data_IF_138756921571
#
_entry.id   IF_138756921571
#
_cell.length_a   1.000
_cell.length_b   1.000
_cell.length_c   1.000
_cell.angle_alpha   90.00
_cell.angle_beta   90.00
_cell.angle_gamma   90.00
#
_symmetry.space_group_name_H-M   'P 1'
#
loop_
_entity.id
_entity.type
_entity.pdbx_description
1 polymer ?
#
# COMPACT_ATOMS: atom_id res chain seq x y z
N UNK A 1 -62.69 -16.93 41.43
CA UNK A 1 -61.48 -17.74 41.38
C UNK A 1 -61.07 -18.22 39.65
N UNK A 2 -61.99 -18.24 38.87
CA UNK A 2 -61.46 -18.45 37.58
C UNK A 2 -61.17 -17.26 37.08
N UNK A 3 -61.03 -15.81 37.09
CA UNK A 3 -60.75 -14.57 36.33
C UNK A 3 -59.23 -14.60 36.69
N UNK A 4 -58.48 -14.64 37.18
CA UNK A 4 -57.10 -14.46 37.68
C UNK A 4 -56.49 -15.25 36.81
N UNK A 5 -56.47 -16.66 36.43
CA UNK A 5 -55.48 -17.42 35.79
C UNK A 5 -55.32 -17.11 34.47
N UNK A 6 -56.77 -16.47 33.83
CA UNK A 6 -56.15 -16.22 32.41
C UNK A 6 -55.84 -15.05 32.11
N UNK A 7 -55.49 -14.10 33.12
CA UNK A 7 -54.69 -12.84 32.75
C UNK A 7 -53.15 -13.30 32.77
N UNK A 8 -52.67 -14.16 33.79
CA UNK A 8 -51.57 -14.87 33.79
C UNK A 8 -50.63 -15.31 32.42
N UNK A 9 -51.87 -16.04 31.58
CA UNK A 9 -51.77 -17.02 30.80
C UNK A 9 -51.41 -15.77 29.36
N UNK A 10 -52.18 -14.79 29.29
CA UNK A 10 -51.68 -14.02 27.97
C UNK A 10 -50.66 -13.06 28.59
N UNK A 11 -49.86 -12.92 29.49
CA UNK A 11 -48.57 -12.28 30.17
C UNK A 11 -47.69 -12.97 29.31
N UNK A 12 -47.42 -14.40 29.70
CA UNK A 12 -46.36 -15.41 29.40
C UNK A 12 -46.72 -15.80 27.90
N UNK A 13 -47.43 -15.54 27.02
CA UNK A 13 -47.13 -15.67 26.01
C UNK A 13 -47.07 -14.78 24.89
N UNK A 14 -47.32 -13.29 25.43
CA UNK A 14 -46.63 -12.07 24.83
C UNK A 14 -44.91 -11.76 25.15
N UNK A 15 -44.46 -12.26 26.09
CA UNK A 15 -42.77 -12.25 26.97
C UNK A 15 -42.34 -13.59 25.89
N UNK A 16 -42.86 -14.52 25.52
CA UNK A 16 -42.39 -15.48 24.70
C UNK A 16 -42.41 -15.05 23.42
N UNK A 17 -43.25 -14.45 22.80
CA UNK A 17 -43.50 -13.64 21.42
C UNK A 17 -42.37 -12.69 21.09
N UNK A 18 -41.88 -11.90 22.30
CA UNK A 18 -41.16 -10.45 22.00
C UNK A 18 -40.01 -10.86 22.22
N UNK A 19 -39.18 -12.09 23.06
CA UNK A 19 -38.29 -12.91 23.11
C UNK A 19 -37.87 -13.57 21.59
N UNK A 20 -38.56 -14.48 20.86
CA UNK A 20 -38.59 -15.09 19.61
C UNK A 20 -38.39 -13.90 18.60
N UNK A 21 -38.88 -13.04 18.59
CA UNK A 21 -38.62 -11.68 17.39
C UNK A 21 -37.03 -11.28 17.56
N UNK A 22 -36.71 -10.73 18.68
CA UNK A 22 -36.12 -10.29 19.44
C UNK A 22 -34.64 -11.49 18.36
N UNK A 23 -34.78 -12.61 18.89
CA UNK A 23 -33.76 -13.66 19.12
C UNK A 23 -33.29 -13.84 17.28
N UNK A 24 -34.76 -14.38 16.23
CA UNK A 24 -34.77 -13.85 14.48
C UNK A 24 -34.12 -13.23 14.00
N UNK A 25 -34.08 -11.81 14.85
CA UNK A 25 -33.28 -10.57 14.44
C UNK A 25 -31.94 -10.72 14.50
N UNK A 26 -31.54 -11.65 15.41
CA UNK A 26 -29.66 -11.08 15.94
C UNK A 26 -29.23 -12.37 14.75
N UNK A 27 -29.98 -13.16 14.82
CA UNK A 27 -29.80 -14.69 13.38
C UNK A 27 -29.92 -14.22 11.98
N UNK A 28 -30.39 -12.50 11.63
CA UNK A 28 -30.14 -12.10 10.20
C UNK A 28 -29.13 -11.03 10.56
N UNK A 29 -27.98 -11.80 11.22
CA UNK A 29 -26.85 -10.84 11.34
C UNK A 29 -26.49 -10.59 9.48
N UNK A 30 -26.32 -9.02 9.31
CA UNK A 30 -26.28 -8.51 8.03
C UNK A 30 -24.51 -8.86 8.01
N UNK A 31 -24.16 -9.83 7.02
CA UNK A 31 -22.76 -9.75 6.64
C UNK A 31 -22.84 -8.77 5.97
N UNK A 32 -22.76 -7.57 6.14
CA UNK A 32 -22.25 -6.79 5.15
C UNK A 32 -21.10 -7.11 4.49
N UNK A 33 -20.91 -8.01 3.16
CA UNK A 33 -19.81 -8.57 2.41
C UNK A 33 -19.30 -6.89 1.78
N UNK A 34 -18.30 -6.37 2.24
CA UNK A 34 -17.40 -4.94 1.95
C UNK A 34 -17.45 -5.79 -0.13
N UNK A 35 -18.04 -4.97 -0.01
CA UNK A 35 -17.69 -4.83 -1.98
C UNK A 35 -16.85 -4.68 -2.23
N UNK A 36 -15.92 -5.80 -3.14
CA UNK A 36 -14.52 -5.31 -3.33
C UNK A 36 -14.59 -4.69 -4.10
N UNK A 37 -13.71 -3.17 -3.98
CA UNK A 37 -13.61 -2.68 -5.23
C UNK A 37 -13.05 -2.70 -6.66
N UNK A 38 -13.83 -3.08 -7.52
CA UNK A 38 -13.91 -3.25 -8.47
C UNK A 38 -12.68 -2.76 -9.70
N UNK A 39 -11.64 -3.96 -9.82
CA UNK A 39 -10.61 -3.88 -10.72
C UNK A 39 -10.61 -3.04 -12.03
N UNK A 40 -10.44 -2.00 -12.52
CA UNK A 40 -10.24 -1.59 -14.02
C UNK A 40 -9.57 -2.83 -15.16
N UNK A 41 -10.29 -2.93 -16.57
CA UNK A 41 -9.50 -3.98 -17.36
C UNK A 41 -8.11 -3.97 -17.01
N UNK A 42 -7.33 -4.75 -17.93
CA UNK A 42 -5.89 -4.72 -18.21
C UNK A 42 -5.52 -3.36 -19.38
N UNK A 43 -4.50 -2.75 -18.56
CA UNK A 43 -4.14 -1.77 -19.75
C UNK A 43 -3.90 -1.75 -21.01
N UNK A 44 -4.12 -1.05 -21.99
CA UNK A 44 -3.69 -1.46 -23.09
C UNK A 44 -2.43 -0.93 -23.74
N UNK A 45 -1.88 0.35 -23.23
CA UNK A 45 -0.67 1.13 -23.24
C UNK A 45 -0.31 1.18 -21.75
N UNK A 46 1.29 1.46 -22.10
CA UNK A 46 2.42 1.49 -20.77
C UNK A 46 2.00 2.46 -20.12
N UNK A 47 1.62 3.89 -20.45
CA UNK A 47 0.94 4.68 -19.71
C UNK A 47 -0.65 4.55 -19.89
N UNK A 48 -1.45 4.24 -18.84
CA UNK A 48 -2.93 4.86 -18.42
C UNK A 48 -3.23 5.70 -17.61
N UNK A 49 -3.59 6.95 -18.13
CA UNK A 49 -3.87 7.62 -16.76
C UNK A 49 -5.63 8.13 -17.36
N UNK A 50 -6.57 7.59 -16.24
CA UNK A 50 -8.18 7.85 -16.09
C UNK A 50 -8.16 9.26 -15.22
N UNK A 51 -7.30 9.67 -14.63
CA UNK A 51 -7.61 11.12 -13.81
C UNK A 51 -7.12 12.55 -14.69
N UNK A 52 -6.45 12.20 -15.76
CA UNK A 52 -5.97 13.50 -16.37
C UNK A 52 -4.88 14.16 -15.10
N UNK A 53 -4.01 13.37 -14.70
CA UNK A 53 -2.79 13.68 -13.89
C UNK A 53 -1.93 13.99 -14.37
N UNK A 54 -1.40 13.82 -15.36
CA UNK A 54 -0.68 14.27 -16.11
C UNK A 54 -1.08 15.03 -17.92
N UNK A 55 -0.46 15.81 -18.07
CA UNK A 55 -0.38 16.69 -19.25
C UNK A 55 -0.39 15.35 -20.80
N UNK A 56 -1.35 15.30 -21.27
CA UNK A 56 -1.71 14.63 -22.30
C UNK A 56 -0.59 14.11 -23.42
N UNK A 57 0.91 15.50 -23.43
CA UNK A 57 2.10 15.60 -24.25
C UNK A 57 3.36 14.69 -23.23
N UNK A 58 3.26 14.60 -21.97
CA UNK A 58 4.06 14.15 -21.21
C UNK A 58 3.82 12.54 -21.37
N UNK A 59 2.31 12.41 -21.14
CA UNK A 59 1.88 10.82 -21.05
C UNK A 59 2.08 10.08 -22.11
N UNK A 60 2.12 10.74 -23.12
CA UNK A 60 2.49 9.89 -24.75
C UNK A 60 3.71 9.88 -24.37
N UNK A 61 4.90 10.30 -24.77
CA UNK A 61 6.18 10.89 -24.76
C UNK A 61 6.24 9.81 -23.36
N UNK A 62 5.96 9.56 -22.20
CA UNK A 62 6.48 8.22 -21.26
C UNK A 62 5.96 6.72 -21.61
N UNK A 63 4.86 6.72 -22.49
CA UNK A 63 4.25 5.65 -23.45
C UNK A 63 4.79 4.95 -24.04
N UNK A 64 5.92 6.02 -25.13
CA UNK A 64 6.76 5.30 -26.26
C UNK A 64 7.53 5.00 -25.71
N UNK A 65 8.43 5.71 -24.98
CA UNK A 65 9.18 5.13 -23.94
C UNK A 65 9.36 4.17 -23.33
N UNK A 66 8.43 3.53 -22.48
CA UNK A 66 8.02 2.21 -21.76
C UNK A 66 8.34 1.77 -22.59
N UNK A 67 7.22 1.66 -23.97
CA UNK A 67 7.76 0.80 -24.91
C UNK A 67 8.59 0.40 -25.47
N UNK A 68 9.57 1.26 -25.43
CA UNK A 68 10.80 0.80 -26.34
C UNK A 68 11.33 0.30 -25.34
N UNK A 69 11.67 0.59 -24.00
CA UNK A 69 12.14 -0.11 -22.87
C UNK A 69 12.04 -1.58 -22.79
N UNK A 70 10.60 -1.94 -22.87
CA UNK A 70 9.98 -3.52 -22.94
C UNK A 70 10.90 -3.88 -23.93
N UNK A 71 10.82 -3.56 -25.02
CA UNK A 71 10.95 -4.15 -26.35
C UNK A 71 12.50 -4.21 -26.55
N UNK A 72 13.51 -3.58 -25.62
CA UNK A 72 14.97 -3.56 -25.72
C UNK A 72 15.28 -4.46 -24.53
N UNK A 73 14.62 -4.20 -23.64
CA UNK A 73 14.90 -5.49 -22.71
C UNK A 73 14.23 -6.90 -22.11
N UNK A 74 12.62 -6.30 -22.35
CA UNK A 74 11.82 -7.41 -22.37
C UNK A 74 10.94 -7.05 -20.93
N UNK A 75 11.61 -6.26 -20.32
CA UNK A 75 10.75 -5.89 -18.71
C UNK A 75 9.64 -4.60 -19.00
N UNK A 76 8.62 -5.42 -18.47
CA UNK A 76 7.52 -4.62 -18.63
C UNK A 76 7.58 -3.95 -17.38
N UNK A 77 7.11 -2.43 -17.58
CA UNK A 77 7.19 -1.36 -16.77
C UNK A 77 5.54 -0.19 -17.14
N UNK A 78 4.95 -0.25 -16.82
CA UNK A 78 3.84 0.19 -16.61
C UNK A 78 3.50 1.53 -15.46
N UNK A 79 2.57 2.63 -16.16
CA UNK A 79 1.76 3.31 -15.52
C UNK A 79 0.90 3.62 -15.26
N UNK A 80 0.00 3.22 -14.22
CA UNK A 80 -1.77 3.32 -13.86
C UNK A 80 -1.83 4.39 -12.93
N UNK A 81 -2.47 5.50 -13.74
CA UNK A 81 -3.37 6.65 -12.98
C UNK A 81 -4.68 6.54 -12.63
N UNK A 82 -5.08 6.35 -11.37
CA UNK A 82 -6.93 6.60 -11.31
C UNK A 82 -6.88 7.51 -10.33
N UNK A 83 -8.12 7.19 -9.77
CA UNK A 83 -9.40 8.36 -9.40
C UNK A 83 -9.34 8.13 -7.32
N UNK A 84 -9.23 6.62 -7.33
CA UNK A 84 -9.41 5.99 -5.90
C UNK A 84 -9.71 4.67 -6.11
N UNK A 85 -8.90 4.57 -5.10
CA UNK A 85 -9.39 2.73 -4.63
C UNK A 85 -9.99 2.41 -3.87
N UNK A 86 -11.01 3.32 -3.86
CA UNK A 86 -12.24 3.09 -2.68
C UNK A 86 -11.89 3.27 -1.50
N UNK A 87 -12.42 2.11 -0.61
CA UNK A 87 -12.46 1.50 0.61
C UNK A 87 -10.90 0.66 0.96
N UNK A 88 -10.50 0.01 -0.63
CA UNK A 88 -9.17 -0.63 -0.08
C UNK A 88 -7.88 -0.54 -0.10
N UNK A 89 -7.34 -0.64 0.63
CA UNK A 89 -5.60 -0.18 0.67
C UNK A 89 -5.39 -0.42 -0.58
N UNK A 90 -4.13 0.30 -0.96
CA UNK A 90 -3.71 0.64 -2.32
C UNK A 90 -2.86 -0.54 -2.34
N UNK A 91 -2.32 -1.12 -1.06
CA UNK A 91 -1.36 -2.43 -1.32
C UNK A 91 -2.17 -3.41 -2.13
N UNK A 92 -3.20 -3.84 -1.41
CA UNK A 92 -3.84 -4.97 -1.57
C UNK A 92 -4.67 -4.82 -2.93
N UNK A 93 -4.79 -3.23 -3.41
CA UNK A 93 -5.95 -3.70 -5.05
C UNK A 93 -4.37 -3.63 -5.98
N UNK A 94 -3.11 -2.86 -5.33
CA UNK A 94 -2.09 -2.76 -6.31
C UNK A 94 -1.77 -4.49 -6.60
N UNK A 95 -1.67 -5.29 -5.73
CA UNK A 95 -1.16 -6.34 -5.98
C UNK A 95 -2.18 -7.48 -6.79
N UNK A 96 -3.74 -6.95 -6.04
CA UNK A 96 -4.62 -7.73 -7.11
C UNK A 96 -4.99 -7.39 -8.73
N UNK A 97 -4.54 -5.82 -8.80
CA UNK A 97 -4.59 -5.06 -10.05
C UNK A 97 -3.08 -6.23 -11.11
N UNK A 98 -2.18 -6.13 -10.35
CA UNK A 98 -0.78 -6.61 -11.26
C UNK A 98 -1.21 -8.29 -11.65
N UNK A 99 -1.58 -8.65 -10.58
CA UNK A 99 -2.17 -10.60 -11.15
C UNK A 99 -3.20 -10.50 -11.61
N UNK A 100 -4.05 -9.41 -11.67
CA UNK A 100 -5.45 -9.20 -13.22
C UNK A 100 -4.33 -9.10 -14.17
N UNK A 101 -3.59 -8.14 -14.30
CA UNK A 101 -3.36 -7.57 -15.88
C UNK A 101 -1.72 -8.24 -16.17
N UNK A 102 -1.53 -9.30 -14.93
CA UNK A 102 -0.40 -10.27 -15.37
C UNK A 102 0.80 -9.68 -16.18
N UNK A 103 1.41 -8.34 -15.08
CA UNK A 103 2.16 -7.99 -15.70
C UNK A 103 3.36 -8.45 -15.05
N UNK A 104 4.50 -8.68 -16.16
CA UNK A 104 5.76 -8.74 -16.98
C UNK A 104 5.91 -10.94 -17.09
N UNK A 105 6.84 -11.05 -17.61
CA UNK A 105 6.85 -12.03 -17.76
C UNK A 105 6.79 -13.49 -17.33
N UNK A 106 6.55 -14.37 -18.53
CA UNK A 106 5.86 -15.61 -17.14
C UNK A 106 6.85 -16.77 -17.12
N UNK A 107 7.17 -16.92 -15.26
CA UNK A 107 8.07 -17.66 -15.17
C UNK A 107 9.54 -16.67 -14.80
N UNK A 108 9.19 -15.63 -15.46
CA UNK A 108 10.81 -14.29 -14.71
C UNK A 108 9.95 -13.33 -13.84
N UNK A 109 8.73 -12.83 -14.15
CA UNK A 109 8.31 -12.22 -12.65
C UNK A 109 8.76 -10.82 -13.18
N UNK A 110 9.05 -10.55 -13.78
CA UNK A 110 9.92 -9.14 -14.40
C UNK A 110 8.83 -7.92 -15.08
N UNK A 111 7.91 -7.84 -14.22
CA UNK A 111 7.35 -6.59 -14.15
C UNK A 111 7.20 -5.04 -13.58
N UNK A 112 6.79 -4.61 -13.42
CA UNK A 112 6.85 -3.37 -12.35
C UNK A 112 5.41 -1.96 -12.68
N UNK A 113 4.80 -2.29 -11.82
CA UNK A 113 3.64 -1.05 -12.17
C UNK A 113 3.97 0.22 -10.86
N UNK A 114 3.67 1.46 -12.05
CA UNK A 114 3.74 2.45 -10.87
C UNK A 114 1.84 2.98 -10.90
N UNK A 115 1.27 2.90 -9.67
CA UNK A 115 0.14 3.29 -9.50
C UNK A 115 -0.09 4.08 -8.50
N UNK A 116 -0.94 5.30 -9.32
CA UNK A 116 -1.07 6.44 -8.98
C UNK A 116 -2.87 6.77 -8.58
N UNK A 117 -2.75 7.20 -7.23
CA UNK A 117 -4.35 6.96 -7.18
C UNK A 117 -4.24 8.81 -7.01
N UNK A 118 -5.28 9.66 -7.76
CA UNK A 118 -5.10 11.55 -7.77
C UNK A 118 -6.23 11.74 -6.82
N UNK A 119 -7.32 11.20 -6.21
CA UNK A 119 -7.77 11.56 -5.59
C UNK A 119 -7.88 11.03 -3.63
N UNK A 120 -6.72 9.97 -3.72
CA UNK A 120 -6.32 9.36 -2.17
C UNK A 120 -4.74 9.78 -2.43
N UNK A 121 -4.58 10.58 -3.13
CA UNK A 121 -3.46 11.19 -2.71
C UNK A 121 -2.12 10.58 -2.39
N UNK A 122 -2.11 9.17 -3.22
CA UNK A 122 -1.38 7.39 -3.04
C UNK A 122 -1.24 7.10 -4.18
N UNK A 123 0.53 7.16 -4.11
CA UNK A 123 1.07 6.50 -4.72
C UNK A 123 1.67 4.71 -4.71
N UNK A 124 1.85 3.48 -5.03
CA UNK A 124 2.68 2.23 -4.97
C UNK A 124 3.67 2.01 -5.85
N UNK A 125 4.75 1.88 -5.72
CA UNK A 125 5.14 0.43 -6.73
C UNK A 125 5.07 -0.64 -6.59
N UNK A 126 4.46 -2.00 -7.54
CA UNK A 126 4.37 -2.88 -7.34
C UNK A 126 5.36 -3.74 -7.91
N UNK A 127 5.98 -4.71 -7.77
CA UNK A 127 6.90 -5.05 -8.11
C UNK A 127 7.32 -6.75 -8.63
N UNK A 128 7.47 -6.91 -9.73
CA UNK A 128 7.16 -8.15 -9.47
C UNK A 128 8.58 -9.14 -8.99
N UNK A 129 8.57 -10.32 -8.50
CA UNK A 129 9.39 -11.44 -8.16
C UNK A 129 10.89 -10.93 -9.07
N UNK A 130 10.83 -10.85 -9.91
CA UNK A 130 12.15 -11.04 -10.72
C UNK A 130 13.24 -9.27 -10.75
N UNK A 131 12.17 -8.47 -10.37
CA UNK A 131 12.93 -7.51 -10.07
C UNK A 131 12.98 -7.09 -8.76
N UNK A 132 12.23 -8.05 -7.84
CA UNK A 132 12.97 -7.22 -6.17
C UNK A 132 13.89 -7.77 -5.71
N UNK A 133 15.40 -8.58 -6.59
CA UNK A 133 16.52 -8.56 -6.05
C UNK A 133 17.08 -7.07 -6.48
N UNK A 134 16.77 -6.45 -7.68
CA UNK A 134 17.31 -5.16 -8.50
C UNK A 134 16.90 -3.79 -7.75
N UNK A 135 15.22 -4.05 -7.50
CA UNK A 135 14.07 -2.93 -7.16
C UNK A 135 13.78 -3.42 -5.65
N UNK A 136 14.33 -3.43 -4.72
CA UNK A 136 13.56 -4.35 -3.24
C UNK A 136 12.73 -2.80 -2.58
N UNK A 137 12.29 -3.50 -2.09
CA UNK A 137 11.52 -2.11 -1.51
C UNK A 137 11.90 -1.22 -0.31
N UNK A 138 13.20 -1.09 -0.10
CA UNK A 138 13.65 0.18 0.13
C UNK A 138 13.88 1.09 -1.17
N UNK A 139 14.46 0.57 -2.23
CA UNK A 139 14.91 1.54 -3.15
C UNK A 139 13.31 1.89 -4.25
N UNK A 140 12.61 1.40 -3.84
CA UNK A 140 11.28 1.91 -4.50
C UNK A 140 11.19 2.68 -3.72
N UNK A 141 10.74 2.52 -2.56
CA UNK A 141 10.50 3.66 -0.96
C UNK A 141 11.27 5.14 -1.33
N UNK A 142 12.23 4.65 -1.85
CA UNK A 142 13.36 5.95 -2.24
C UNK A 142 13.21 6.94 -3.23
N UNK A 143 13.14 5.80 -4.47
CA UNK A 143 12.42 6.28 -5.69
C UNK A 143 10.79 7.04 -5.68
N UNK A 144 10.19 6.99 -4.21
CA UNK A 144 8.54 7.58 -4.07
C UNK A 144 9.04 9.02 -3.50
N UNK A 145 9.84 8.37 -2.29
CA UNK A 145 10.20 9.57 -1.09
C UNK A 145 11.19 10.69 -1.94
N UNK A 146 11.78 10.71 -2.55
CA UNK A 146 13.11 11.12 -2.95
C UNK A 146 13.24 12.03 -4.38
N UNK A 147 12.14 11.52 -5.25
CA UNK A 147 12.04 11.61 -6.53
C UNK A 147 10.54 11.83 -7.11
N UNK A 148 8.94 11.41 -6.73
CA UNK A 148 8.30 11.49 -7.16
C UNK A 148 7.38 12.10 -5.97
N UNK A 149 7.40 12.21 -4.72
CA UNK A 149 6.30 12.90 -3.92
C UNK A 149 7.19 14.58 -4.04
N UNK A 150 8.32 14.81 -3.75
CA UNK A 150 8.37 16.33 -4.06
C UNK A 150 8.41 17.18 -5.01
N UNK A 151 8.05 16.15 -6.35
CA UNK A 151 7.92 16.80 -7.77
C UNK A 151 6.21 16.87 -7.63
N UNK A 152 5.47 16.11 -7.40
CA UNK A 152 4.12 16.10 -7.07
C UNK A 152 3.74 17.57 -6.29
N UNK A 153 4.13 17.79 -4.65
CA UNK A 153 4.33 18.92 -4.32
C UNK A 153 4.49 20.32 -4.66
N UNK A 154 5.63 20.27 -5.80
CA UNK A 154 6.04 21.00 -6.14
C UNK A 154 5.04 21.38 -7.27
N UNK A 155 4.08 20.57 -7.58
CA UNK A 155 2.94 20.33 -8.43
C UNK A 155 3.48 20.35 -9.84
N UNK A 156 4.71 19.84 -10.37
CA UNK A 156 5.25 19.37 -11.50
C UNK A 156 5.12 17.80 -11.50
N UNK A 157 3.36 17.66 -11.92
CA UNK A 157 3.19 16.11 -12.10
C UNK A 157 3.86 15.13 -13.42
N UNK A 158 3.95 16.01 -14.53
CA UNK A 158 4.59 15.33 -15.59
C UNK A 158 6.26 15.05 -14.97
N UNK A 159 6.39 15.86 -14.69
CA UNK A 159 8.02 15.81 -14.20
C UNK A 159 8.02 14.32 -13.19
N UNK A 160 6.96 14.25 -11.94
CA UNK A 160 7.31 13.24 -11.21
C UNK A 160 7.25 11.92 -11.52
N UNK A 161 6.01 11.86 -12.51
CA UNK A 161 5.61 10.59 -13.02
C UNK A 161 6.94 9.71 -13.79
N UNK A 162 7.59 10.89 -14.85
CA UNK A 162 8.54 10.80 -16.05
C UNK A 162 9.84 10.53 -15.27
N UNK A 163 10.17 11.58 -14.57
CA UNK A 163 11.21 10.88 -13.20
C UNK A 163 11.64 10.05 -12.44
N UNK A 164 10.38 9.41 -11.93
CA UNK A 164 10.06 8.50 -11.21
C UNK A 164 10.24 7.16 -11.71
N UNK A 165 9.65 6.72 -13.11
CA UNK A 165 9.72 5.66 -14.59
C UNK A 165 11.33 5.60 -14.40
N UNK A 166 12.03 6.94 -14.97
CA UNK A 166 13.64 7.01 -15.38
C UNK A 166 14.35 6.56 -14.70
N UNK A 167 14.27 6.91 -12.75
CA UNK A 167 15.05 6.08 -11.61
C UNK A 167 14.79 4.35 -11.50
N UNK A 168 13.48 3.87 -12.08
CA UNK A 168 13.27 2.59 -12.03
C UNK A 168 14.27 1.67 -12.99
N UNK A 169 14.16 2.35 -14.64
CA UNK A 169 14.94 2.22 -15.36
C UNK A 169 16.24 1.87 -15.03
N UNK A 170 16.76 3.15 -14.30
CA UNK A 170 17.99 3.22 -14.43
C UNK A 170 18.58 2.19 -13.34
N UNK A 171 17.91 1.82 -12.35
CA UNK A 171 18.08 0.92 -11.51
C UNK A 171 18.38 -0.53 -11.84
N UNK A 172 17.03 -0.76 -12.72
CA UNK A 172 16.81 -2.35 -13.04
C UNK A 172 18.37 -2.28 -14.09
N UNK A 173 19.07 -1.24 -14.94
CA UNK A 173 19.73 -1.54 -15.76
C UNK A 173 21.04 -1.45 -14.70
N UNK A 174 21.16 -1.67 -13.53
CA UNK A 174 22.11 -1.52 -12.58
C UNK A 174 22.84 -0.35 -12.18
N UNK A 175 22.40 0.96 -12.71
CA UNK A 175 22.46 1.91 -11.92
C UNK A 175 21.88 2.67 -10.49
N UNK A 176 21.94 3.46 -9.70
CA UNK A 176 21.63 4.01 -8.80
C UNK A 176 20.40 4.73 -8.43
N UNK A 177 19.68 4.91 -7.56
CA UNK A 177 18.91 6.33 -7.45
C UNK A 177 19.51 7.12 -7.47
N UNK A 178 19.00 8.14 -8.60
CA UNK A 178 19.80 9.82 -8.63
C UNK A 178 19.65 10.34 -6.68
N UNK A 179 20.47 10.76 -6.06
CA UNK A 179 20.47 11.48 -5.17
C UNK A 179 20.40 12.67 -5.63
N UNK A 180 18.83 12.89 -5.18
CA UNK A 180 18.38 14.79 -5.10
C UNK A 180 19.35 15.25 -4.00
N UNK A 181 20.16 16.13 -4.52
CA UNK A 181 20.92 16.78 -3.77
C UNK A 181 19.52 17.30 -2.62
N UNK A 182 19.36 16.98 -1.46
CA UNK A 182 18.69 17.42 -0.55
C UNK A 182 18.60 18.85 -0.34
N UNK A 183 18.05 19.65 -1.38
CA UNK A 183 17.96 21.09 -1.09
C UNK A 183 17.15 21.35 -0.03
N UNK A 184 18.18 21.38 1.17
CA UNK A 184 17.52 20.86 2.60
C UNK A 184 16.63 21.93 3.18
N UNK A 185 15.78 21.33 2.87
CA UNK A 185 14.92 21.24 4.58
C UNK A 185 15.87 20.47 5.34
N UNK A 186 16.65 21.41 5.65
CA UNK A 186 17.50 21.44 6.67
C UNK A 186 16.42 21.41 7.59
N UNK A 187 15.84 20.50 8.32
CA UNK A 187 15.49 20.57 9.92
C UNK A 187 16.59 20.58 10.59
N UNK A 188 17.40 22.19 10.49
CA UNK A 188 17.90 22.54 11.30
C UNK A 188 18.37 21.59 12.79
N UNK A 189 19.08 20.89 12.73
CA UNK A 189 19.34 20.35 13.78
C UNK A 189 19.34 21.32 14.75
N UNK A 190 18.20 21.88 15.75
CA UNK A 190 17.65 23.11 16.57
C UNK A 190 18.43 22.04 17.61
N UNK A 191 19.63 23.11 17.80
CA UNK A 191 20.54 22.55 18.60
C UNK A 191 19.50 22.61 20.52
N UNK A 192 19.58 21.40 21.07
CA UNK A 192 19.03 21.16 22.23
C UNK A 192 19.09 22.77 22.98
N UNK A 193 17.91 23.18 23.49
CA UNK A 193 17.55 24.33 24.35
C UNK A 193 18.08 23.94 25.35
N UNK A 194 18.59 24.57 26.38
CA UNK A 194 19.08 24.02 27.95
C UNK A 194 17.68 23.74 28.78
N UNK A 195 16.53 24.04 28.12
CA UNK A 195 14.83 23.75 28.69
C UNK A 195 14.49 22.14 28.43
N UNK A 196 15.19 21.74 27.16
CA UNK A 196 14.62 20.38 26.64
C UNK A 196 15.93 19.53 26.87
N UNK A 197 16.66 19.76 27.59
CA UNK A 197 17.91 19.14 28.42
C UNK A 197 17.57 18.32 29.68
N UNK A 198 17.11 20.06 30.17
CA UNK A 198 16.84 19.83 31.59
C UNK A 198 15.18 18.64 31.64
N UNK A 199 14.68 19.36 30.81
CA UNK A 199 13.17 17.99 30.62
C UNK A 199 13.40 16.72 30.68
N UNK A 200 14.22 16.53 29.66
CA UNK A 200 15.05 15.10 29.54
C UNK A 200 16.16 14.71 30.96
N UNK A 201 16.72 15.29 31.33
CA UNK A 201 17.34 15.02 32.58
C UNK A 201 16.03 14.79 34.40
N UNK A 202 15.35 15.72 33.83
CA UNK A 202 14.12 15.42 34.63
C UNK A 202 13.61 13.77 34.70
N UNK A 203 12.71 13.78 33.36
CA UNK A 203 12.25 12.15 32.64
C UNK A 203 13.32 11.45 32.75
N UNK A 204 14.99 11.53 32.62
CA UNK A 204 15.60 10.46 32.98
C UNK A 204 15.63 9.75 34.63
N UNK A 205 15.43 11.09 35.31
CA UNK A 205 15.81 10.69 37.02
C UNK A 205 14.65 10.14 37.24
N UNK A 206 13.50 10.53 36.74
CA UNK A 206 11.88 10.12 37.02
C UNK A 206 11.77 8.43 36.85
N UNK A 207 12.64 8.27 35.68
CA UNK A 207 12.41 7.36 34.68
C UNK A 207 13.29 5.97 35.92
N UNK A 208 14.45 6.52 36.32
CA UNK A 208 15.73 6.05 37.21
C UNK A 208 14.88 5.94 38.22
N UNK A 209 14.24 6.82 39.24
CA UNK A 209 13.13 6.22 40.67
C UNK A 209 12.42 5.37 40.28
N UNK A 210 11.68 5.54 39.04
CA UNK A 210 10.19 4.14 39.35
C UNK A 210 11.20 2.75 38.89
N UNK A 211 12.52 2.75 38.21
CA UNK A 211 13.35 1.33 37.91
C UNK A 211 13.35 0.89 38.90
N UNK A 212 14.65 1.59 40.34
CA UNK A 212 14.70 1.84 41.28
C UNK A 212 13.48 1.22 42.57
N UNK A 213 12.47 2.02 42.39
CA UNK A 213 11.53 1.30 42.91
C UNK A 213 10.24 0.51 42.73
N UNK A 214 10.42 -0.30 41.75
CA UNK A 214 9.95 -0.95 40.84
C UNK A 214 10.10 -2.02 40.09
N UNK A 215 11.34 -2.87 40.74
CA UNK A 215 12.39 -3.87 40.14
C UNK A 215 11.81 -5.02 38.92
N UNK A 216 10.26 -5.19 39.48
CA UNK A 216 9.41 -5.77 38.39
C UNK A 216 9.48 -5.54 36.93
N UNK A 217 9.34 -3.89 36.85
CA UNK A 217 8.89 -2.94 35.29
C UNK A 217 10.21 -3.27 34.91
N UNK A 218 11.22 -3.35 35.63
CA UNK A 218 12.10 -3.38 35.08
C UNK A 218 12.97 -4.81 34.18
N UNK A 219 12.33 -6.01 35.02
CA UNK A 219 12.81 -6.82 34.46
C UNK A 219 11.88 -6.88 33.26
N UNK A 220 10.34 -6.49 33.26
CA UNK A 220 9.55 -6.82 31.84
C UNK A 220 10.25 -6.22 30.62
N UNK A 221 10.66 -4.49 30.92
CA UNK A 221 10.91 -4.06 29.55
C UNK A 221 11.92 -5.17 29.40
N UNK A 222 13.45 -5.31 30.15
CA UNK A 222 13.99 -6.37 30.05
C UNK A 222 14.16 -7.36 28.78
N UNK A 223 13.31 -8.22 29.18
CA UNK A 223 12.05 -9.07 29.05
C UNK A 223 11.37 -8.98 27.53
N UNK A 224 11.09 -7.48 27.19
CA UNK A 224 10.38 -7.48 26.20
C UNK A 224 11.26 -7.05 24.86
N UNK A 225 13.11 -6.69 25.04
CA UNK A 225 13.82 -5.65 24.34
C UNK A 225 14.48 -7.61 23.96
N UNK A 226 14.39 -7.94 25.05
CA UNK A 226 15.19 -9.63 24.84
C UNK A 226 14.03 -10.69 23.48
N UNK A 227 13.25 -10.21 24.08
CA UNK A 227 11.76 -11.09 23.37
C UNK A 227 11.54 -10.52 22.02
N UNK A 228 12.15 -9.20 21.07
CA UNK A 228 11.33 -9.01 20.03
C UNK A 228 12.38 -9.54 18.63
N UNK A 229 11.01 -10.64 18.28
CA UNK A 229 11.96 -11.76 17.17
C UNK A 229 10.69 -12.37 16.58
N UNK A 230 10.52 -11.96 15.57
CA UNK A 230 10.07 -12.70 14.51
C UNK A 230 8.47 -13.45 14.33
N UNK A 231 7.78 -12.84 13.51
CA UNK A 231 7.00 -13.90 13.02
C UNK A 231 6.96 -14.12 11.24
N UNK A 232 7.18 -15.25 11.06
CA UNK A 232 7.00 -15.28 9.25
C UNK A 232 5.88 -15.69 9.19
N UNK A 233 4.72 -15.29 8.32
CA UNK A 233 3.57 -16.40 7.83
C UNK A 233 3.25 -16.46 6.21
N UNK A 234 3.64 -17.47 5.65
CA UNK A 234 3.57 -17.81 4.18
C UNK A 234 2.09 -17.99 3.53
N UNK A 235 1.71 -18.04 2.21
CA UNK A 235 0.92 -18.57 2.14
C UNK A 235 0.47 -18.30 0.27
N UNK A 236 0.26 -19.66 -0.46
CA UNK A 236 0.54 -20.07 -1.69
C UNK A 236 -0.94 -20.26 -2.16
N UNK A 237 -1.01 -19.52 -3.35
CA UNK A 237 -1.95 -19.94 -4.05
C UNK A 237 -2.22 -19.89 -5.83
N UNK A 238 -2.09 -20.32 -6.83
CA UNK A 238 -2.00 -20.25 -8.09
C UNK A 238 -3.28 -20.16 -8.89
N UNK A 239 -2.33 -19.98 -10.27
CA UNK A 239 -4.18 -20.44 -11.49
C UNK A 239 -3.77 -19.20 -12.77
N UNK A 240 -3.45 -20.16 -14.17
CA UNK A 240 -3.09 -19.67 -15.49
C UNK A 240 -4.49 -18.74 -16.24
N UNK A 241 -4.42 -18.70 -17.10
CA UNK A 241 -5.39 -18.19 -18.57
C UNK A 241 -4.49 -17.25 -19.56
N UNK A 242 -5.29 -17.53 -20.79
CA UNK A 242 -4.17 -17.05 -22.24
C UNK A 242 -5.54 -15.96 -22.59
N UNK A 243 -4.75 -14.94 -23.62
CA UNK A 243 -5.64 -14.34 -24.59
C UNK A 243 -5.02 -12.85 -24.86
N UNK A 244 -5.02 -13.01 -26.35
CA UNK A 244 -3.72 -11.96 -27.28
C UNK A 244 -4.61 -10.88 -27.89
N UNK A 245 -3.68 -9.53 -28.37
CA UNK A 245 -4.08 -8.66 -29.33
C UNK A 245 -3.39 -7.41 -29.57
N UNK A 246 -2.95 -6.97 -30.44
CA UNK A 246 -1.89 -6.04 -30.47
C UNK A 246 -2.12 -4.49 -29.65
N UNK A 247 -1.20 -4.30 -28.58
CA UNK A 247 -1.09 -3.31 -27.46
C UNK A 247 -0.51 -3.80 -26.57
N UNK A 248 -0.46 -3.13 -24.96
CA UNK A 248 0.44 -3.89 -24.02
C UNK A 248 -0.66 -5.07 -23.81
N UNK A 249 -0.19 -6.17 -23.52
CA UNK A 249 -0.37 -7.29 -22.91
C UNK A 249 0.36 -7.91 -21.77
N UNK A 250 -0.06 -8.52 -20.81
CA UNK A 250 0.45 -8.78 -19.81
C UNK A 250 1.19 -10.25 -19.73
N UNK A 251 2.38 -9.96 -19.71
CA UNK A 251 3.26 -11.57 -20.62
C UNK A 251 3.44 -12.32 -19.15
N UNK A 252 2.43 -12.24 -18.12
CA UNK A 252 1.95 -13.67 -17.31
C UNK A 252 2.90 -13.57 -15.87
N UNK A 253 3.43 -12.58 -15.38
CA UNK A 253 4.15 -12.41 -14.15
C UNK A 253 3.65 -12.27 -13.23
N UNK A 254 4.25 -12.53 -11.96
CA UNK A 254 3.94 -12.61 -10.76
C UNK A 254 4.54 -11.68 -9.76
N UNK A 255 3.67 -11.14 -8.41
CA UNK A 255 4.15 -9.80 -7.86
C UNK A 255 3.73 -11.22 -6.38
N UNK A 256 4.30 -10.82 -5.02
CA UNK A 256 4.05 -11.25 -3.69
C UNK A 256 3.72 -9.76 -2.69
N UNK A 257 4.11 -8.68 -3.61
CA UNK A 257 3.35 -7.39 -2.88
C UNK A 257 4.72 -6.68 -2.75
N UNK A 258 5.73 -6.85 -3.04
CA UNK A 258 6.99 -6.29 -2.99
C UNK A 258 6.46 -5.12 -3.62
N UNK A 259 7.48 -3.90 -3.34
CA UNK A 259 7.70 -2.73 -3.85
C UNK A 259 7.33 -1.53 -2.67
N UNK A 260 7.17 -0.57 -2.72
CA UNK A 260 6.96 0.82 -1.56
C UNK A 260 5.32 1.37 -1.94
N UNK A 261 4.84 1.82 -1.07
CA UNK A 261 3.65 3.18 -0.81
C UNK A 261 4.40 4.38 -0.57
N UNK A 262 3.37 5.01 -0.82
CA UNK A 262 3.64 6.76 -0.52
C UNK A 262 2.37 7.53 -0.75
N UNK A 263 2.52 8.79 0.29
CA UNK A 263 1.38 9.77 0.12
C UNK A 263 1.76 11.24 -0.56
N UNK A 264 0.87 12.26 -0.92
CA UNK A 264 1.49 13.60 -0.86
C UNK A 264 0.51 14.28 -0.51
#
# INVERSE_FOLDING_TARGET
MFRVIRAVRSGAAKLAAGTWAISVCLLFGITAQAAETPLPPPPTQWVTDTANFMSPGAARALNARLEEYEHSTGHQLIVYIGQTTGDAPIEDWAVRAFAKWKVGRKGIDDGLVLFIMSADRKLRFEVGYGLEPVVPDAIASRIINDVIVPRIQAGDRDAAVTAGMDAAMTVIGGGTVPAQSRRGTGRAERPMTLGQLVAFAIFGLIALIILATHPSLAFYLLASILSGGGRRGGGDWGGGGWGGGGGFSGGGGRSGGGGASGSW
#
